data_IF_150355853955
#
_entry.id   IF_150355853955
#
_cell.length_a   1.000
_cell.length_b   1.000
_cell.length_c   1.000
_cell.angle_alpha   90.00
_cell.angle_beta   90.00
_cell.angle_gamma   90.00
#
_symmetry.space_group_name_H-M   'P 1'
#
loop_
_entity.id
_entity.type
_entity.pdbx_description
1 polymer ?
#
# COMPACT_ATOMS: atom_id res chain seq x y z
N UNK A 1 -10.86 -4.87 6.04
CA UNK A 1 -10.60 -3.94 4.97
C UNK A 1 -10.27 -4.18 3.59
N UNK A 2 -11.18 -4.08 2.43
CA UNK A 2 -11.43 -4.89 1.68
C UNK A 2 -10.36 -4.09 0.65
N UNK A 3 -9.63 -5.25 -0.29
CA UNK A 3 -8.41 -4.39 -1.56
C UNK A 3 -8.92 -3.47 -2.22
N UNK A 4 -10.25 -3.41 -2.80
CA UNK A 4 -11.17 -1.92 -3.21
C UNK A 4 -10.92 -0.86 -2.58
N UNK A 5 -11.44 -0.95 -0.94
CA UNK A 5 -11.51 0.12 -0.22
C UNK A 5 -9.74 0.39 -0.03
N UNK A 6 -9.01 -0.18 0.37
CA UNK A 6 -7.67 0.10 0.78
C UNK A 6 -6.75 1.16 -0.43
N UNK A 7 -7.60 0.76 -1.79
CA UNK A 7 -6.85 1.28 -3.01
C UNK A 7 -8.12 2.37 -3.13
N UNK A 8 -8.80 2.40 -2.70
CA UNK A 8 -10.23 4.12 -3.25
C UNK A 8 -10.55 3.43 -3.95
N UNK A 9 -10.57 2.58 -4.87
CA UNK A 9 -11.04 2.38 -6.29
C UNK A 9 -12.48 1.39 -6.02
N UNK A 10 -13.49 1.84 -6.84
CA UNK A 10 -14.92 1.03 -6.63
C UNK A 10 -15.16 -0.52 -6.87
N UNK A 11 -15.72 -0.81 -6.33
CA UNK A 11 -16.01 -2.26 -6.00
C UNK A 11 -16.20 -2.69 -7.52
N UNK A 12 -15.73 -3.53 -8.50
CA UNK A 12 -16.05 -4.06 -9.99
C UNK A 12 -15.05 -4.91 -10.37
N UNK A 13 -16.16 -6.32 -11.29
CA UNK A 13 -15.27 -6.73 -12.00
C UNK A 13 -14.13 -6.73 -12.66
N UNK A 14 -13.95 -5.50 -13.05
CA UNK A 14 -12.91 -5.07 -14.11
C UNK A 14 -12.75 -3.14 -13.65
N UNK A 15 -11.80 -3.64 -12.55
CA UNK A 15 -10.63 -2.21 -11.74
C UNK A 15 -10.06 -1.29 -12.61
N UNK A 16 -10.04 -0.17 -12.28
CA UNK A 16 -8.86 0.39 -13.77
C UNK A 16 -7.81 0.34 -13.26
N UNK A 17 -7.02 -0.34 -13.69
CA UNK A 17 -5.53 -0.28 -14.18
C UNK A 17 -4.29 0.83 -13.32
N UNK A 18 -4.65 1.52 -14.49
CA UNK A 18 -4.27 3.23 -14.39
C UNK A 18 -4.19 3.45 -13.15
N UNK A 19 -5.55 3.70 -12.23
CA UNK A 19 -5.77 4.06 -11.17
C UNK A 19 -5.32 2.90 -10.23
N UNK A 20 -5.49 1.60 -10.14
CA UNK A 20 -4.91 0.69 -9.34
C UNK A 20 -3.30 0.88 -9.08
N UNK A 21 -2.38 1.23 -10.42
CA UNK A 21 -0.92 1.88 -10.83
C UNK A 21 -0.67 2.90 -10.07
N UNK A 22 -1.34 3.86 -10.01
CA UNK A 22 -0.68 5.02 -9.44
C UNK A 22 -1.32 5.24 -7.65
N UNK A 23 -2.17 4.26 -7.21
CA UNK A 23 -2.55 4.24 -5.95
C UNK A 23 -1.24 3.07 -5.06
N UNK A 24 -1.02 2.17 -6.27
CA UNK A 24 0.15 1.18 -5.74
C UNK A 24 1.59 1.73 -5.48
N UNK A 25 1.68 2.65 -6.58
CA UNK A 25 3.36 3.72 -6.39
C UNK A 25 3.27 4.71 -5.43
N UNK A 26 1.79 5.34 -4.76
CA UNK A 26 1.58 6.35 -3.88
C UNK A 26 1.67 5.08 -2.89
N UNK A 27 1.12 4.47 -2.24
CA UNK A 27 1.03 3.33 -0.94
C UNK A 27 2.78 2.91 -1.29
N UNK A 28 2.88 2.68 -2.40
CA UNK A 28 4.75 1.49 -2.33
C UNK A 28 5.60 3.21 -1.39
N UNK A 29 5.54 4.30 -2.26
CA UNK A 29 6.40 5.68 -1.62
C UNK A 29 5.56 5.85 0.13
N UNK A 30 4.41 5.80 0.67
CA UNK A 30 4.32 6.14 1.89
C UNK A 30 4.79 5.15 2.65
N UNK A 31 4.56 3.92 2.04
CA UNK A 31 5.19 2.66 3.31
C UNK A 31 6.17 2.71 2.84
N UNK A 32 7.50 2.88 1.72
CA UNK A 32 8.35 2.50 1.42
C UNK A 32 9.52 2.50 3.13
N UNK A 33 9.80 1.38 3.29
CA UNK A 33 11.07 1.37 4.70
C UNK A 33 12.30 2.78 4.63
N UNK A 34 12.73 2.74 3.50
CA UNK A 34 13.47 4.18 3.06
C UNK A 34 13.19 5.48 3.39
N UNK A 35 11.77 5.60 3.74
CA UNK A 35 11.12 7.04 4.01
C UNK A 35 10.91 6.88 5.82
N UNK A 36 10.52 5.52 6.38
CA UNK A 36 10.56 5.48 7.34
C UNK A 36 11.85 4.98 8.40
N UNK A 37 12.91 5.29 7.67
CA UNK A 37 14.30 5.30 8.15
C UNK A 37 14.90 6.20 9.51
N UNK A 38 13.83 7.51 9.67
CA UNK A 38 13.29 7.90 10.58
C UNK A 38 12.51 7.41 11.92
N UNK A 39 11.31 6.71 11.66
CA UNK A 39 10.84 6.07 12.69
C UNK A 39 11.23 5.06 13.52
N UNK A 40 10.98 4.83 14.91
CA UNK A 40 11.22 3.76 15.03
C UNK A 40 10.75 2.36 15.20
N UNK A 41 11.93 1.89 14.22
CA UNK A 41 12.26 0.29 14.58
C UNK A 41 10.55 -0.54 14.88
N UNK A 42 9.96 -0.53 15.06
CA UNK A 42 8.32 -1.26 15.01
C UNK A 42 7.75 -2.45 14.13
N UNK A 43 8.01 -2.43 13.12
CA UNK A 43 7.19 -3.01 11.68
C UNK A 43 8.17 -3.86 11.38
N UNK A 44 9.11 -4.42 11.48
CA UNK A 44 10.45 -4.88 10.45
C UNK A 44 10.17 -6.69 11.43
N UNK A 45 9.41 -6.76 12.48
CA UNK A 45 9.46 -8.21 12.85
C UNK A 45 8.36 -9.43 13.04
N UNK A 46 7.15 -8.93 11.99
CA UNK A 46 6.30 -9.49 11.62
C UNK A 46 6.79 -10.42 10.05
N UNK A 47 7.56 -10.03 9.58
CA UNK A 47 7.43 -10.92 8.14
C UNK A 47 8.38 -11.95 8.29
N UNK A 48 8.61 -12.35 9.11
CA UNK A 48 9.35 -13.63 9.85
C UNK A 48 9.07 -14.58 10.60
N UNK A 49 7.67 -14.65 10.83
CA UNK A 49 7.03 -15.95 10.97
C UNK A 49 5.71 -16.94 9.84
#
# INVERSE_FOLDING_TARGET
MNYFEFYGIPESFNPDAVLLKKKFYELSKQYHPDFYATEPNEKQQEILE
#
